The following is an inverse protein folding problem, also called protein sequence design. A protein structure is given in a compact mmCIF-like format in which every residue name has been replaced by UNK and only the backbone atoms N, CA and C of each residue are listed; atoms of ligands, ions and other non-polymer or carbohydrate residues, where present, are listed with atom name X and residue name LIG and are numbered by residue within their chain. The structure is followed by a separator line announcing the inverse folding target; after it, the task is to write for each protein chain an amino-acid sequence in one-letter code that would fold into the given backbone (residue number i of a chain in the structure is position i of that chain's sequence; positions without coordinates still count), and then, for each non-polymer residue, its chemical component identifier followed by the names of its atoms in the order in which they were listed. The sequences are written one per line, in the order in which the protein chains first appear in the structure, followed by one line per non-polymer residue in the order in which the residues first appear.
data_IF_029634775081
#
_entry.id   IF_029634775081
#
_cell.length_a   1.000
_cell.length_b   1.000
_cell.length_c   1.000
_cell.angle_alpha   90.00
_cell.angle_beta   90.00
_cell.angle_gamma   90.00
#
_symmetry.space_group_name_H-M   'P 1'
#
loop_
_entity.id
_entity.type
_entity.pdbx_description
1 polymer ?
#
# COMPACT_ATOMS: atom_id res chain seq x y z
N UNK A 1 6.20 -4.81 -3.67
CA UNK A 1 7.05 -3.45 -3.74
C UNK A 1 8.32 -4.60 -3.57
N UNK A 2 8.55 -5.17 -2.62
CA UNK A 2 9.55 -5.88 -2.86
C UNK A 2 10.22 -7.55 -3.12
N UNK A 3 11.11 -8.22 -3.31
CA UNK A 3 10.90 -9.44 -3.05
C UNK A 3 11.24 -10.16 -2.12
N UNK A 4 10.81 -11.52 -1.26
CA UNK A 4 11.45 -12.15 0.03
C UNK A 4 12.10 -13.46 -0.73
N UNK A 5 13.60 -12.94 -0.29
CA UNK A 5 14.92 -13.66 -0.75
C UNK A 5 14.91 -15.45 0.35
N UNK A 6 15.41 -16.12 0.07
CA UNK A 6 15.11 -17.34 0.87
C UNK A 6 15.57 -17.26 2.02
N UNK A 7 16.54 -16.39 2.97
CA UNK A 7 17.01 -16.15 3.68
C UNK A 7 16.02 -15.03 4.53
N UNK A 8 15.09 -14.85 4.18
CA UNK A 8 13.83 -13.92 4.47
C UNK A 8 13.93 -12.67 4.87
N UNK A 9 15.17 -12.42 3.97
CA UNK A 9 15.25 -10.86 3.55
C UNK A 9 14.66 -9.78 2.42
N UNK A 10 14.36 -9.01 2.62
CA UNK A 10 13.78 -7.67 1.53
C UNK A 10 14.84 -7.80 0.08
N UNK A 11 14.33 -7.99 -0.75
CA UNK A 11 15.24 -7.90 -2.12
C UNK A 11 14.48 -7.07 -3.37
N UNK A 12 15.55 -6.89 -4.15
CA UNK A 12 14.80 -6.00 -5.50
C UNK A 12 13.96 -6.21 -5.90
N UNK A 13 12.81 -5.57 -6.51
CA UNK A 13 11.73 -5.89 -7.47
C UNK A 13 11.32 -4.62 -8.00
N UNK A 14 10.16 -3.82 -7.44
CA UNK A 14 9.98 -2.80 -8.00
C UNK A 14 10.53 -1.51 -7.17
N UNK A 15 11.01 -1.73 -6.09
CA UNK A 15 11.88 -1.33 -5.21
C UNK A 15 13.39 -1.50 -5.51
N UNK A 16 14.22 -0.48 -5.90
CA UNK A 16 15.78 -0.77 -6.19
C UNK A 16 16.57 -0.69 -5.58
N UNK A 17 16.33 0.18 -4.65
CA UNK A 17 16.96 0.84 -3.65
C UNK A 17 16.03 1.20 -2.63
N UNK A 18 16.58 1.15 -1.02
CA UNK A 18 15.78 2.07 0.20
C UNK A 18 16.67 2.07 1.32
N UNK A 19 16.27 3.43 2.27
CA UNK A 19 17.29 3.52 3.36
C UNK A 19 16.07 4.07 4.42
N UNK A 20 16.64 3.60 5.92
CA UNK A 20 15.45 3.85 7.12
C UNK A 20 16.31 4.97 7.85
N UNK A 21 15.47 5.62 8.20
CA UNK A 21 16.19 6.70 9.69
C UNK A 21 16.61 5.95 10.55
N UNK A 22 17.41 6.55 11.34
CA UNK A 22 17.47 5.92 12.49
C UNK A 22 16.48 5.48 13.58
N UNK A 23 15.48 6.60 14.12
CA UNK A 23 13.88 6.81 14.84
C UNK A 23 13.27 5.81 13.79
N UNK A 24 13.53 5.32 12.47
CA UNK A 24 12.44 4.30 11.86
C UNK A 24 11.27 4.66 11.21
N UNK A 25 10.90 6.43 11.56
CA UNK A 25 9.70 6.68 11.01
C UNK A 25 9.81 7.40 9.41
N UNK A 26 10.93 7.65 8.72
CA UNK A 26 10.77 8.00 7.61
C UNK A 26 12.14 6.65 6.73
N UNK A 27 11.24 6.42 5.59
CA UNK A 27 12.01 5.25 4.61
C UNK A 27 12.09 6.38 3.39
N UNK A 28 12.99 5.88 2.62
CA UNK A 28 13.43 6.61 1.51
C UNK A 28 13.49 5.44 0.70
N UNK A 29 12.81 5.16 -0.65
CA UNK A 29 12.55 4.23 -1.44
C UNK A 29 12.05 4.34 -3.24
N UNK A 30 13.53 4.24 -3.63
CA UNK A 30 13.41 4.52 -4.94
C UNK A 30 13.26 3.11 -5.91
N UNK A 31 12.49 3.73 -6.88
CA UNK A 31 11.27 2.43 -8.07
C UNK A 31 12.05 2.43 -9.25
N UNK A 32 11.35 1.26 -9.90
CA UNK A 32 12.09 1.49 -11.01
C UNK A 32 11.17 2.36 -11.74
N UNK A 33 11.82 2.70 -13.31
CA UNK A 33 11.24 4.01 -14.29
C UNK A 33 10.49 3.62 -14.89
N UNK A 34 11.17 2.02 -15.60
CA UNK A 34 10.92 1.23 -16.83
C UNK A 34 9.42 0.44 -16.44
N UNK A 35 8.61 0.43 -15.98
CA UNK A 35 7.52 -0.61 -15.08
C UNK A 35 6.01 0.07 -15.66
N UNK A 36 5.58 -0.76 -16.54
CA UNK A 36 3.91 -0.39 -17.03
C UNK A 36 3.33 -1.18 -16.25
N UNK A 37 1.82 -0.82 -16.23
CA UNK A 37 1.02 -1.52 -15.78
C UNK A 37 0.24 -2.74 -16.58
N UNK A 38 -0.22 -3.64 -16.45
CA UNK A 38 -0.92 -4.28 -17.36
C UNK A 38 -1.88 -3.71 -18.46
N UNK A 39 -2.38 -4.52 -19.19
CA UNK A 39 -3.51 -3.29 -20.23
C UNK A 39 -2.69 -1.95 -20.50
N UNK A 40 -1.87 -1.54 -20.93
CA UNK A 40 -1.12 -0.54 -21.10
C UNK A 40 -1.68 1.18 -20.65
N UNK A 41 -1.94 0.72 -19.32
CA UNK A 41 -2.60 2.39 -18.30
C UNK A 41 -1.61 3.15 -17.98
N UNK A 42 -0.27 2.73 -18.81
CA UNK A 42 0.95 3.93 -18.55
C UNK A 42 2.30 3.54 -17.38
N UNK A 43 2.90 4.34 -17.11
CA UNK A 43 3.87 3.83 -16.43
C UNK A 43 3.77 4.10 -14.86
N UNK A 44 3.94 3.20 -14.25
CA UNK A 44 4.00 3.30 -12.82
C UNK A 44 4.83 4.14 -11.97
N UNK A 45 4.39 4.62 -11.57
CA UNK A 45 5.51 5.88 -10.58
C UNK A 45 5.03 5.55 -9.14
N UNK A 46 6.22 6.93 -8.45
CA UNK A 46 6.06 7.05 -7.30
C UNK A 46 4.67 7.50 -6.78
N UNK A 47 4.14 8.45 -7.25
CA UNK A 47 2.27 8.99 -7.28
C UNK A 47 1.48 7.71 -7.06
N UNK A 48 1.62 6.57 -7.77
CA UNK A 48 0.95 5.68 -7.60
C UNK A 48 1.46 4.69 -6.46
N UNK A 49 2.20 4.47 -6.51
CA UNK A 49 2.62 3.86 -4.59
C UNK A 49 2.28 4.25 -3.55
N UNK A 50 2.58 6.17 -3.60
CA UNK A 50 1.96 6.80 -2.46
C UNK A 50 0.45 6.52 -2.32
N UNK A 51 -0.53 6.68 -3.62
CA UNK A 51 -2.09 6.73 -3.63
C UNK A 51 -2.33 5.12 -2.94
N UNK A 52 -1.72 3.74 -3.14
CA UNK A 52 -1.96 3.40 -2.73
C UNK A 52 -1.55 2.75 -1.22
N UNK A 53 -0.32 3.59 -0.82
CA UNK A 53 -0.21 3.33 1.18
C UNK A 53 -1.23 4.44 1.35
N UNK A 54 -1.77 5.64 1.29
CA UNK A 54 -2.45 6.19 1.51
C UNK A 54 -3.68 5.57 1.55
N UNK A 55 -4.63 4.95 0.51
CA UNK A 55 -5.82 4.20 0.56
C UNK A 55 -5.51 2.91 1.54
N UNK A 56 -4.56 2.78 1.61
CA UNK A 56 -4.47 1.23 2.75
C UNK A 56 -4.72 1.33 3.77
N UNK A 57 -4.45 2.95 4.41
CA UNK A 57 -4.50 3.61 5.51
C UNK A 57 -6.06 4.46 5.44
N UNK A 58 -6.42 4.88 4.31
CA UNK A 58 -7.34 5.52 5.02
C UNK A 58 -9.16 5.49 4.05
N UNK A 59 -8.84 4.06 2.94
CA UNK A 59 -9.94 4.01 1.87
C UNK A 59 -10.11 2.97 1.97
N UNK A 60 -11.65 3.02 1.68
CA UNK A 60 -12.53 0.81 1.58
C UNK A 60 -12.50 1.06 -0.29
N UNK A 61 -11.76 1.10 -1.31
CA UNK A 61 -11.29 1.20 -2.18
C UNK A 61 -10.70 -0.26 -2.24
N UNK A 62 -9.66 -0.54 -1.39
CA UNK A 62 -8.53 -1.62 -1.24
C UNK A 62 -9.84 -2.77 -0.92
N UNK A 63 -9.94 -3.90 -1.82
CA UNK A 63 -10.75 -4.93 -0.96
C UNK A 63 -10.14 -5.31 0.28
N UNK A 64 -8.45 -5.52 0.48
CA UNK A 64 -8.42 -5.63 1.55
C UNK A 64 -7.78 -4.53 2.46
N UNK A 65 -8.30 -3.51 2.48
CA UNK A 65 -8.46 -2.40 3.21
C UNK A 65 -9.58 -2.50 4.24
N UNK A 66 -10.91 -2.74 3.51
CA UNK A 66 -12.09 -3.12 4.06
C UNK A 66 -12.12 -3.94 4.92
N UNK A 67 -11.28 -4.99 5.42
CA UNK A 67 -11.18 -6.03 6.18
C UNK A 67 -10.72 -5.23 7.87
N UNK A 68 -9.48 -5.21 7.08
CA UNK A 68 -9.00 -4.31 8.68
C UNK A 68 -9.51 -2.62 9.27
N UNK A 69 -10.22 -2.03 8.58
CA UNK A 69 -11.20 -0.78 8.97
C UNK A 69 -12.49 -1.51 9.48
N UNK A 70 -13.26 -2.52 8.98
CA UNK A 70 -14.35 -3.03 9.56
C UNK A 70 -14.02 -4.15 10.94
N UNK A 71 -12.93 -4.08 11.07
CA UNK A 71 -12.43 -4.99 12.50
C UNK A 71 -11.83 -3.50 13.41
N UNK A 72 -11.33 -2.45 13.24
CA UNK A 72 -11.04 -1.42 14.41
C UNK A 72 -12.55 -0.64 14.25
N UNK A 73 -13.17 -0.24 13.11
CA UNK A 73 -14.54 0.86 13.33
C UNK A 73 -15.73 -0.40 13.72
N UNK A 74 -15.34 -0.55 15.26
CA UNK A 74 -16.80 -1.35 15.59
C UNK A 74 -18.04 -0.20 15.29
N UNK A 75 -18.78 -0.86 13.98
CA UNK A 75 -19.50 -0.08 13.38
C UNK A 75 -21.00 -0.56 14.08
N UNK A 76 -21.38 -0.32 15.51
CA UNK A 76 -22.73 -0.01 16.08
C UNK A 76 -23.80 0.07 15.37
N UNK A 77 -24.32 -1.37 14.96
CA UNK A 77 -25.43 -0.86 14.32
C UNK A 77 -26.26 -0.13 14.62
N UNK A 78 -26.74 0.74 14.31
CA UNK A 78 -27.94 1.73 15.43
C UNK A 78 -29.34 1.24 14.41
N UNK A 79 -30.15 0.25 15.05
CA UNK A 79 -31.46 -0.07 14.64
C UNK A 79 -32.82 0.91 14.22
N UNK A 80 -32.83 1.07 12.78
CA UNK A 80 -33.82 1.56 12.56
C UNK A 80 -34.39 3.22 12.67
N UNK A 81 -34.29 3.81 11.62
CA UNK A 81 -35.16 4.70 11.27
C UNK A 81 -36.19 4.75 9.93
N UNK A 82 -37.22 3.85 10.14
CA UNK A 82 -37.98 3.79 8.85
C UNK A 82 -38.92 5.35 8.50
N UNK A 83 -38.45 5.30 7.28
CA UNK A 83 -39.55 6.52 6.62
C UNK A 83 -40.62 5.54 5.80
#
# INVERSE_FOLDING_TARGET
MWAIQPALSAGPMLATEWSISDDFLTWTIQIRDDVQFHKGYGLMTMDDVHWTYKEYHEGALLARATILGNFGSGRKEVPGDSR
#
